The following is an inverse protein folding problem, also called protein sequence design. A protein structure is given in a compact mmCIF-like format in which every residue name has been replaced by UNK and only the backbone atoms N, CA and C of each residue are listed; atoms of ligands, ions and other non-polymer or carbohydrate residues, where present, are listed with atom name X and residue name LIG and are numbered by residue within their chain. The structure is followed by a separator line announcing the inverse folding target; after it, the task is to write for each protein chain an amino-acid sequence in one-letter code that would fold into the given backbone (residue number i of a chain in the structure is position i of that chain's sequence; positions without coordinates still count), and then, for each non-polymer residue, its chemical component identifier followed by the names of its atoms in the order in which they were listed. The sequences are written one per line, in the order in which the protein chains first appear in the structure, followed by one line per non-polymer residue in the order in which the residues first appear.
data_IF_235336660980
#
_entry.id   IF_235336660980
#
_cell.length_a   1.000
_cell.length_b   1.000
_cell.length_c   1.000
_cell.angle_alpha   90.00
_cell.angle_beta   90.00
_cell.angle_gamma   90.00
#
_symmetry.space_group_name_H-M   'P 1'
#
loop_
_entity.id
_entity.type
_entity.pdbx_description
1 polymer ?
#
# COMPACT_ATOMS: atom_id res chain seq x y z
N UNK A 1 -2.40 -2.40 -17.31
CA UNK A 1 -4.33 -2.27 -16.66
C UNK A 1 -4.86 -2.66 -15.42
N UNK A 2 -4.78 -1.59 -15.01
CA UNK A 2 -5.03 -1.80 -13.35
C UNK A 2 -6.44 -2.41 -13.20
N UNK A 3 -6.93 -3.58 -12.25
CA UNK A 3 -8.23 -3.87 -12.39
C UNK A 3 -8.89 -3.09 -11.01
N UNK A 4 -10.31 -2.54 -11.36
CA UNK A 4 -10.85 -1.95 -10.60
C UNK A 4 -11.16 -2.64 -9.64
N UNK A 5 -11.04 -1.96 -7.74
CA UNK A 5 -11.35 -2.73 -6.37
C UNK A 5 -12.45 -2.75 -5.99
N UNK A 6 -13.10 -3.74 -5.85
CA UNK A 6 -14.75 -3.56 -5.72
C UNK A 6 -14.81 -4.27 -4.45
N UNK A 7 -14.82 -2.82 -3.18
CA UNK A 7 -14.85 -3.27 -1.96
C UNK A 7 -16.34 -4.07 -1.57
N UNK A 8 -16.19 -4.88 -0.65
CA UNK A 8 -17.55 -5.76 -0.03
C UNK A 8 -17.58 -5.46 1.84
N UNK A 9 -18.75 -4.23 2.30
CA UNK A 9 -18.70 -4.33 3.45
C UNK A 9 -19.74 -5.12 4.14
N UNK A 10 -19.42 -5.59 5.32
CA UNK A 10 -20.59 -6.58 6.00
C UNK A 10 -20.67 -6.22 7.11
N UNK A 11 -22.22 -5.36 7.39
CA UNK A 11 -22.69 -5.43 8.57
C UNK A 11 -22.17 -6.12 10.08
N UNK A 12 -22.84 -7.52 9.44
CA UNK A 12 -23.47 -8.53 10.25
C UNK A 12 -22.79 -9.83 10.16
N UNK A 13 -20.99 -9.95 10.57
CA UNK A 13 -20.23 -10.69 10.07
C UNK A 13 -20.71 -12.50 10.72
N UNK A 14 -21.51 -12.65 11.61
CA UNK A 14 -22.15 -13.87 12.08
C UNK A 14 -23.15 -14.35 11.17
N UNK A 15 -23.94 -13.35 10.81
CA UNK A 15 -24.89 -13.64 9.81
C UNK A 15 -24.31 -14.11 8.25
N UNK A 16 -22.78 -12.90 7.99
CA UNK A 16 -22.40 -13.27 6.62
C UNK A 16 -21.76 -14.92 6.84
N UNK A 17 -20.51 -14.76 8.06
CA UNK A 17 -20.60 -16.34 7.72
C UNK A 17 -21.65 -17.42 7.79
N UNK A 18 -22.44 -17.57 8.74
CA UNK A 18 -23.32 -18.65 8.46
C UNK A 18 -23.79 -18.88 6.83
N UNK A 19 -24.18 -17.32 6.38
CA UNK A 19 -24.74 -17.72 4.86
C UNK A 19 -24.21 -18.09 4.03
N UNK A 20 -22.96 -17.85 4.23
CA UNK A 20 -21.52 -18.10 3.21
C UNK A 20 -21.57 -19.96 3.09
N UNK A 21 -21.04 -20.12 4.91
CA UNK A 21 -20.92 -21.75 4.75
C UNK A 21 -22.14 -22.64 4.65
N UNK A 22 -23.64 -22.14 4.83
CA UNK A 22 -24.76 -22.98 4.29
C UNK A 22 -24.25 -23.07 2.74
N UNK A 23 -23.97 -21.92 1.71
CA UNK A 23 -23.17 -21.88 0.56
C UNK A 23 -21.98 -23.17 0.40
N UNK A 24 -21.13 -22.93 0.85
CA UNK A 24 -20.09 -23.60 0.61
C UNK A 24 -20.83 -25.39 1.14
N UNK A 25 -21.22 -25.68 1.58
CA UNK A 25 -21.88 -27.04 2.06
C UNK A 25 -22.89 -27.36 1.08
N UNK A 26 -23.45 -26.52 0.61
CA UNK A 26 -24.44 -26.79 -0.41
C UNK A 26 -23.58 -27.22 -1.73
N UNK A 27 -22.19 -26.70 -2.07
CA UNK A 27 -21.38 -27.13 -2.92
C UNK A 27 -21.12 -28.19 -3.42
N UNK A 28 -21.51 -29.24 -4.34
CA UNK A 28 -21.25 -30.68 -4.55
C UNK A 28 -19.76 -30.54 -5.06
N UNK A 29 -19.13 -29.41 -5.60
CA UNK A 29 -17.79 -29.89 -6.01
C UNK A 29 -17.30 -28.26 -5.71
N UNK A 30 -15.53 -28.10 -4.95
CA UNK A 30 -14.72 -26.94 -4.58
C UNK A 30 -15.62 -26.10 -5.57
N UNK A 31 -15.83 -25.31 -4.83
CA UNK A 31 -15.92 -23.58 -6.14
C UNK A 31 -14.70 -22.91 -6.62
N UNK A 32 -14.96 -22.86 -8.59
CA UNK A 32 -14.49 -21.94 -9.25
C UNK A 32 -14.04 -20.49 -8.31
N UNK A 33 -13.47 -19.68 -8.96
CA UNK A 33 -13.25 -18.25 -8.27
C UNK A 33 -14.43 -17.83 -8.85
N UNK A 34 -14.91 -17.89 -9.53
CA UNK A 34 -16.32 -17.11 -9.94
C UNK A 34 -17.40 -17.47 -9.32
N UNK A 35 -17.71 -18.74 -8.96
CA UNK A 35 -18.65 -18.74 -8.22
C UNK A 35 -18.37 -18.80 -6.75
N UNK A 36 -16.94 -18.86 -6.21
CA UNK A 36 -16.80 -18.31 -4.63
C UNK A 36 -17.05 -16.83 -4.81
N UNK A 37 -17.11 -16.01 -6.22
CA UNK A 37 -16.93 -14.32 -5.89
C UNK A 37 -18.56 -14.71 -5.44
N UNK A 38 -19.56 -14.98 -6.53
CA UNK A 38 -20.41 -15.25 -6.21
C UNK A 38 -21.50 -15.26 -4.95
N UNK A 39 -20.76 -16.45 -4.55
CA UNK A 39 -21.35 -16.71 -3.23
C UNK A 39 -20.88 -15.94 -2.00
N UNK A 40 -19.80 -15.14 -1.84
CA UNK A 40 -19.47 -13.99 -0.93
C UNK A 40 -20.39 -12.83 -1.67
N UNK A 41 -20.74 -12.32 -2.17
CA UNK A 41 -21.98 -11.38 -2.80
C UNK A 41 -22.96 -11.43 -2.16
N UNK A 42 -23.43 -13.18 -1.96
CA UNK A 42 -24.73 -13.37 -2.39
C UNK A 42 -24.10 -13.61 -0.43
N UNK A 43 -24.19 -14.02 0.04
CA UNK A 43 -23.94 -13.80 1.73
C UNK A 43 -23.57 -12.33 1.90
N UNK A 44 -23.12 -11.07 1.39
CA UNK A 44 -23.40 -9.99 1.69
C UNK A 44 -24.64 -9.25 0.91
N UNK A 45 -25.71 -10.25 0.88
CA UNK A 45 -26.82 -9.63 0.41
C UNK A 45 -27.49 -9.06 -1.42
N UNK A 46 -26.01 -9.34 -2.13
CA UNK A 46 -26.12 -9.03 -3.64
C UNK A 46 -26.61 -10.13 -4.61
N UNK A 47 -27.31 -10.01 -5.35
CA UNK A 47 -27.74 -10.95 -6.02
C UNK A 47 -26.58 -12.25 -7.00
N UNK A 48 -25.30 -11.86 -6.85
CA UNK A 48 -24.23 -11.71 -7.63
C UNK A 48 -23.13 -10.97 -7.40
N UNK A 49 -21.61 -11.49 -7.96
CA UNK A 49 -20.56 -10.35 -8.41
C UNK A 49 -21.31 -9.29 -8.79
N UNK A 50 -21.63 -9.46 -10.43
CA UNK A 50 -22.37 -8.22 -10.98
C UNK A 50 -23.12 -7.10 -10.67
N UNK A 51 -24.13 -7.93 -9.89
CA UNK A 51 -24.65 -6.80 -9.53
C UNK A 51 -24.15 -6.15 -7.83
N UNK A 52 -23.37 -6.89 -7.43
CA UNK A 52 -22.43 -6.03 -6.31
C UNK A 52 -21.50 -5.00 -6.79
N UNK A 53 -21.17 -5.45 -8.16
CA UNK A 53 -20.26 -4.26 -8.81
C UNK A 53 -21.19 -3.05 -9.51
N UNK A 54 -21.71 -3.64 -9.59
CA UNK A 54 -23.10 -2.59 -10.46
C UNK A 54 -23.59 -1.40 -9.48
N UNK A 55 -23.71 -1.90 -7.89
CA UNK A 55 -24.30 -1.06 -7.09
C UNK A 55 -23.65 -0.23 -6.59
N UNK A 56 -21.99 -0.73 -6.40
CA UNK A 56 -20.61 0.08 -6.21
C UNK A 56 -20.78 0.84 -7.16
N UNK A 57 -20.19 0.63 -8.59
CA UNK A 57 -20.43 1.64 -9.33
C UNK A 57 -21.27 2.72 -9.80
N UNK A 58 -22.59 2.58 -8.97
CA UNK A 58 -23.67 3.48 -8.94
C UNK A 58 -23.54 4.41 -7.63
N UNK A 59 -23.28 3.87 -6.88
CA UNK A 59 -22.45 4.50 -5.20
C UNK A 59 -21.73 5.59 -5.73
N UNK A 60 -20.58 5.21 -6.06
CA UNK A 60 -19.27 6.01 -6.91
C UNK A 60 -19.84 7.38 -7.71
N UNK A 61 -21.00 7.09 -8.82
CA UNK A 61 -21.33 8.05 -9.27
C UNK A 61 -22.27 8.90 -8.61
N UNK A 62 -23.32 8.57 -7.94
CA UNK A 62 -23.92 9.38 -6.95
C UNK A 62 -23.29 10.01 -5.80
N UNK A 63 -22.96 9.58 -5.42
CA UNK A 63 -21.72 10.61 -3.85
C UNK A 63 -21.21 11.65 -4.55
N UNK A 64 -20.75 12.12 -6.31
CA UNK A 64 -19.31 12.74 -6.83
C UNK A 64 -17.90 12.70 -6.37
N UNK A 65 -18.20 11.61 -5.69
CA UNK A 65 -16.70 11.48 -5.25
C UNK A 65 -15.83 11.44 -5.80
N UNK A 66 -14.65 11.86 -6.02
CA UNK A 66 -13.60 12.11 -6.81
C UNK A 66 -13.05 10.28 -6.88
N UNK A 67 -12.95 9.72 -7.33
CA UNK A 67 -12.94 8.17 -7.54
C UNK A 67 -11.80 8.16 -5.89
N UNK A 68 -12.07 7.74 -5.26
CA UNK A 68 -11.98 7.97 -4.06
C UNK A 68 -10.48 7.36 -3.70
N UNK A 69 -10.04 7.88 -3.28
CA UNK A 69 -8.76 7.77 -3.36
C UNK A 69 -8.20 6.14 -2.63
N UNK A 70 -7.97 5.04 -3.57
CA UNK A 70 -7.86 3.88 -3.57
C UNK A 70 -7.76 3.62 -1.90
N UNK A 71 -8.62 3.29 -1.82
CA UNK A 71 -9.40 2.59 -0.07
C UNK A 71 -7.99 1.15 -0.39
N UNK A 72 -6.83 1.52 0.13
CA UNK A 72 -5.84 0.41 -0.15
C UNK A 72 -6.29 -1.18 0.41
N UNK A 73 -6.88 -2.00 -0.30
CA UNK A 73 -7.35 -3.23 0.15
C UNK A 73 -6.90 -4.16 0.83
N UNK A 74 -5.18 -4.26 1.01
CA UNK A 74 -4.60 -4.84 1.93
C UNK A 74 -4.96 -4.91 3.41
N UNK A 75 -5.57 -5.92 3.95
CA UNK A 75 -5.21 -5.58 5.39
C UNK A 75 -3.39 -5.42 5.81
N UNK A 76 -3.84 -3.93 6.75
CA UNK A 76 -2.38 -3.23 7.29
C UNK A 76 -2.14 -4.65 8.19
N UNK A 77 -0.79 -4.93 7.71
CA UNK A 77 0.16 -6.24 8.22
C UNK A 77 1.07 -5.48 9.32
N UNK A 78 0.19 -5.13 10.55
CA UNK A 78 0.94 -4.24 11.65
C UNK A 78 2.09 -5.43 12.06
N UNK A 79 2.16 -6.32 12.09
CA UNK A 79 3.32 -7.58 12.22
C UNK A 79 4.78 -7.45 11.25
N UNK A 80 3.80 -6.79 10.35
CA UNK A 80 5.22 -6.50 9.51
C UNK A 80 5.42 -5.07 9.63
N UNK A 81 4.68 -4.23 9.93
CA UNK A 81 5.34 -2.70 10.62
C UNK A 81 6.00 -2.74 11.34
N UNK A 82 6.12 -3.49 12.89
CA UNK A 82 6.19 -3.77 13.73
C UNK A 82 7.50 -4.13 13.73
N UNK A 83 7.90 -5.38 13.01
CA UNK A 83 9.31 -5.77 12.35
C UNK A 83 10.42 -4.74 11.56
N UNK A 84 9.54 -3.91 10.50
CA UNK A 84 10.56 -2.72 9.83
C UNK A 84 10.66 -1.77 10.97
N UNK A 85 10.32 -1.52 12.04
CA UNK A 85 10.36 -0.61 13.00
C UNK A 85 11.65 -1.14 13.82
N UNK A 86 12.63 -2.03 13.38
CA UNK A 86 13.47 -2.39 14.41
C UNK A 86 14.36 -2.25 13.65
N UNK A 87 14.31 -1.69 12.07
CA UNK A 87 15.37 -1.35 11.40
C UNK A 87 15.67 0.17 11.71
N UNK A 88 14.93 0.79 12.14
CA UNK A 88 15.56 2.49 12.53
C UNK A 88 15.53 2.81 13.70
N UNK A 89 16.34 3.21 14.29
CA UNK A 89 16.94 3.75 15.46
C UNK A 89 15.84 5.04 16.01
N UNK A 90 16.14 5.32 17.11
CA UNK A 90 15.87 6.33 17.65
C UNK A 90 14.62 7.37 17.45
N UNK A 91 15.82 8.26 16.20
CA UNK A 91 15.93 9.10 15.79
C UNK A 91 15.14 9.08 14.05
N UNK A 92 14.41 7.67 14.00
CA UNK A 92 14.13 6.93 12.47
C UNK A 92 15.22 6.99 11.62
N UNK A 93 16.57 6.86 11.66
CA UNK A 93 17.05 6.94 10.26
C UNK A 93 17.55 5.11 10.75
N UNK A 94 17.86 4.68 9.44
CA UNK A 94 17.91 3.26 9.20
C UNK A 94 19.06 2.60 9.44
N UNK A 95 19.27 1.76 10.41
CA UNK A 95 20.54 1.35 11.01
C UNK A 95 20.78 0.49 10.01
N UNK A 96 19.85 -0.67 8.93
CA UNK A 96 20.59 -1.68 8.09
C UNK A 96 19.43 -1.97 7.37
N UNK A 97 19.91 -2.08 5.77
CA UNK A 97 18.64 -2.75 4.92
C UNK A 97 17.95 -4.02 4.97
N UNK A 98 17.03 -4.22 5.22
CA UNK A 98 16.22 -5.30 5.33
C UNK A 98 16.60 -6.16 4.22
N UNK A 99 16.32 -7.73 4.46
CA UNK A 99 16.79 -8.54 2.96
C UNK A 99 15.40 -9.12 2.50
N UNK A 100 14.00 -9.12 3.10
CA UNK A 100 13.25 -8.92 3.04
C UNK A 100 12.26 -8.07 1.85
N UNK A 101 12.13 -7.64 0.64
CA UNK A 101 11.31 -7.02 -0.42
C UNK A 101 10.39 -6.34 0.23
N UNK A 102 9.32 -6.58 0.85
CA UNK A 102 8.09 -6.23 1.39
C UNK A 102 8.57 -4.61 2.52
N UNK A 103 9.93 -5.17 3.55
CA UNK A 103 10.29 -4.62 4.31
C UNK A 103 10.90 -3.31 3.83
N UNK A 104 11.84 -3.54 1.98
CA UNK A 104 12.55 -2.49 1.85
C UNK A 104 11.37 -1.39 0.84
N UNK A 105 10.46 -1.76 0.61
CA UNK A 105 9.50 -1.45 0.06
C UNK A 105 8.69 -0.17 1.25
N UNK A 106 8.90 -0.87 2.04
CA UNK A 106 8.23 0.25 3.54
C UNK A 106 9.12 0.75 3.73
N UNK A 107 10.88 0.69 3.81
CA UNK A 107 11.68 1.88 4.13
C UNK A 107 12.16 2.65 3.05
N UNK A 108 11.71 2.16 1.72
CA UNK A 108 11.82 3.24 0.94
C UNK A 108 10.62 4.30 0.84
N UNK A 109 9.18 4.02 1.29
CA UNK A 109 7.87 5.10 1.61
C UNK A 109 8.62 6.31 3.00
N UNK A 110 9.31 5.05 3.82
CA UNK A 110 9.69 6.16 5.06
C UNK A 110 10.61 7.13 4.41
N UNK A 111 11.66 6.87 3.26
CA UNK A 111 13.00 7.85 2.66
C UNK A 111 11.81 8.62 2.44
N UNK A 112 10.73 8.37 1.27
CA UNK A 112 10.39 9.41 0.15
C UNK A 112 9.68 10.06 1.29
N UNK A 113 8.95 9.47 1.93
CA UNK A 113 8.02 10.73 2.66
C UNK A 113 8.66 11.68 3.38
N UNK A 114 10.35 12.10 3.64
CA UNK A 114 11.26 12.91 4.12
C UNK A 114 11.60 13.85 3.00
N UNK A 115 11.67 13.28 2.03
CA UNK A 115 12.52 14.26 0.85
C UNK A 115 10.97 15.52 0.49
N UNK A 116 12.10 16.48 0.25
CA UNK A 116 10.41 17.67 0.44
C UNK A 116 9.73 18.01 -0.98
N UNK A 117 8.63 18.34 -1.26
CA UNK A 117 7.65 18.01 -2.34
C UNK A 117 8.09 19.03 -3.23
N UNK A 118 7.83 19.26 -4.22
CA UNK A 118 8.12 20.17 -5.41
C UNK A 118 9.57 20.62 -5.92
N UNK A 119 10.89 19.79 -4.99
CA UNK A 119 12.42 20.39 -5.41
C UNK A 119 12.90 19.29 -6.74
N UNK A 120 13.87 19.81 -6.69
CA UNK A 120 14.73 19.17 -7.64
C UNK A 120 16.01 18.83 -7.10
N UNK A 121 16.83 18.14 -7.18
CA UNK A 121 18.46 17.95 -6.36
C UNK A 121 19.11 17.30 -7.64
N UNK A 122 20.36 17.85 -7.45
CA UNK A 122 21.52 16.95 -7.76
C UNK A 122 21.66 15.58 -7.65
N UNK A 123 22.46 14.82 -7.78
CA UNK A 123 22.82 13.13 -7.50
C UNK A 123 23.37 13.28 -6.24
N UNK A 124 24.40 14.10 -5.54
CA UNK A 124 25.17 14.69 -4.61
C UNK A 124 23.84 14.94 -3.49
N UNK A 125 23.41 15.87 -3.71
CA UNK A 125 22.11 16.62 -2.65
C UNK A 125 21.45 15.54 -2.33
N UNK A 126 20.98 14.69 -3.23
CA UNK A 126 20.09 13.22 -2.63
C UNK A 126 20.82 11.91 -1.55
N UNK A 127 22.13 11.88 -1.70
CA UNK A 127 23.16 11.09 -1.37
C UNK A 127 23.59 11.89 -0.14
N UNK A 128 23.77 12.82 0.31
CA UNK A 128 23.74 13.98 1.14
C UNK A 128 22.08 13.42 2.26
N UNK A 129 21.24 13.80 1.53
CA UNK A 129 19.96 14.06 2.68
C UNK A 129 19.66 12.22 2.82
N UNK A 130 20.22 11.04 2.12
CA UNK A 130 20.03 9.70 2.33
C UNK A 130 20.90 9.35 3.15
N UNK A 131 22.19 9.97 3.59
CA UNK A 131 23.29 9.90 4.14
C UNK A 131 22.69 10.00 5.98
N UNK A 132 22.34 11.24 5.66
CA UNK A 132 21.68 11.53 6.91
C UNK A 132 20.45 10.98 7.46
N UNK A 133 19.44 10.60 6.89
CA UNK A 133 18.92 9.08 7.76
C UNK A 133 18.93 7.85 7.33
N UNK A 134 20.22 7.24 6.78
CA UNK A 134 20.86 5.86 7.29
C UNK A 134 22.23 5.41 7.82
N UNK A 135 22.67 4.46 8.18
CA UNK A 135 23.64 4.23 8.85
C UNK A 135 24.51 3.25 7.91
N UNK A 136 24.08 2.44 7.30
CA UNK A 136 24.81 1.44 6.44
C UNK A 136 25.81 2.15 5.43
N UNK A 137 26.16 3.26 5.15
CA UNK A 137 26.58 4.39 4.17
C UNK A 137 26.42 3.77 2.76
N UNK A 138 25.23 3.64 2.33
CA UNK A 138 25.06 3.27 1.09
C UNK A 138 23.53 4.18 0.05
N UNK A 139 23.74 5.03 0.22
CA UNK A 139 22.82 5.96 -0.54
C UNK A 139 22.27 5.76 -1.99
N UNK A 140 23.51 5.05 -2.79
CA UNK A 140 23.06 4.31 -4.09
C UNK A 140 22.46 3.08 -4.15
N UNK A 141 22.66 2.36 -2.84
CA UNK A 141 21.77 1.44 -2.92
C UNK A 141 19.98 2.00 -2.86
N UNK A 142 19.70 3.40 -1.89
CA UNK A 142 18.68 3.69 -1.44
C UNK A 142 18.37 4.46 -2.65
N UNK A 143 18.64 5.18 -3.66
CA UNK A 143 18.45 5.66 -4.25
C UNK A 143 18.11 5.52 -5.95
N UNK A 144 18.68 4.21 -5.86
CA UNK A 144 18.69 3.31 -7.38
C UNK A 144 16.79 2.64 -6.72
N UNK A 145 17.08 2.19 -5.61
CA UNK A 145 15.95 1.78 -5.52
C UNK A 145 14.87 2.52 -4.94
N UNK A 146 14.29 3.74 -4.67
CA UNK A 146 13.52 4.34 -4.85
C UNK A 146 13.07 5.00 -6.55
N UNK A 147 14.09 5.14 -7.33
CA UNK A 147 13.94 5.09 -8.61
C UNK A 147 13.07 3.84 -9.41
N UNK A 148 13.60 3.00 -8.95
CA UNK A 148 12.57 1.60 -9.53
C UNK A 148 11.66 0.89 -9.24
N UNK A 149 11.44 1.68 -7.75
CA UNK A 149 10.18 1.65 -7.07
C UNK A 149 8.97 2.64 -7.77
N UNK A 150 9.25 3.85 -8.22
CA UNK A 150 8.50 4.96 -8.74
C UNK A 150 8.43 6.01 -7.57
N UNK A 151 9.34 5.85 -6.81
CA UNK A 151 8.62 6.95 -6.13
C UNK A 151 9.69 8.53 -6.07
N UNK A 152 10.64 8.16 -6.95
CA UNK A 152 11.68 9.17 -7.42
C UNK A 152 11.70 8.95 -9.05
N UNK A 153 11.96 10.30 -9.65
CA UNK A 153 12.39 10.32 -11.41
C UNK A 153 13.59 10.95 -11.41
N UNK A 154 14.21 10.86 -12.11
CA UNK A 154 16.05 11.58 -12.55
C UNK A 154 16.18 11.32 -14.02
N UNK A 155 16.49 12.71 -14.98
CA UNK A 155 17.51 12.30 -16.11
C UNK A 155 17.98 11.36 -16.11
N UNK A 156 17.54 10.78 -17.31
CA UNK A 156 19.27 9.49 -18.06
C UNK A 156 20.80 10.11 -17.47
N UNK A 157 20.66 11.70 -17.72
CA UNK A 157 22.17 11.97 -17.19
C UNK A 157 22.63 11.72 -15.70
N UNK A 158 21.52 11.31 -14.64
CA UNK A 158 21.80 10.88 -13.59
C UNK A 158 21.66 12.53 -12.58
N UNK A 159 20.70 13.21 -13.54
CA UNK A 159 20.58 14.51 -12.74
C UNK A 159 19.44 14.47 -12.39
N UNK A 160 18.72 16.04 -11.64
CA UNK A 160 16.96 15.93 -11.74
C UNK A 160 16.55 15.22 -11.03
N UNK A 161 16.90 14.42 -9.57
CA UNK A 161 15.93 13.85 -9.35
C UNK A 161 14.72 14.63 -8.41
N UNK A 162 13.37 14.11 -8.61
CA UNK A 162 12.27 14.75 -7.86
C UNK A 162 11.61 13.68 -7.40
N UNK A 163 10.64 14.07 -6.46
CA UNK A 163 9.78 13.55 -5.50
C UNK A 163 9.03 13.43 -6.71
N UNK A 164 8.01 11.54 -6.86
CA UNK A 164 6.76 11.88 -7.47
C UNK A 164 5.58 11.67 -6.32
N UNK A 165 5.08 12.65 -6.44
CA UNK A 165 3.68 13.23 -5.52
C UNK A 165 2.82 12.15 -6.06
N UNK A 166 2.33 10.84 -5.05
CA UNK A 166 1.71 10.15 -4.71
C UNK A 166 1.22 9.58 -3.31
N UNK A 167 0.14 9.30 -2.94
CA UNK A 167 -0.63 8.70 -1.47
C UNK A 167 0.38 7.22 -1.78
N UNK A 168 0.91 7.38 0.18
CA UNK A 168 1.61 6.15 0.61
C UNK A 168 0.58 5.13 0.48
N UNK A 169 0.12 3.61 0.35
CA UNK A 169 -0.46 2.96 0.73
C UNK A 169 -0.56 2.99 2.24
N UNK A 170 -1.61 2.12 2.39
CA UNK A 170 -1.80 1.94 3.74
C UNK A 170 -0.66 1.39 4.94
N UNK A 171 -0.14 0.33 4.71
CA UNK A 171 1.11 -0.29 5.52
C UNK A 171 2.42 1.20 5.91
N UNK A 172 2.88 1.32 4.29
CA UNK A 172 3.70 2.87 4.40
C UNK A 172 3.26 3.93 5.30
N UNK A 173 1.84 4.78 5.42
CA UNK A 173 1.70 5.44 6.08
C UNK A 173 1.01 5.41 7.48
N UNK A 174 1.29 4.03 7.92
CA UNK A 174 0.91 3.87 9.54
C UNK A 174 2.56 4.17 9.76
N UNK A 175 3.42 3.14 9.28
CA UNK A 175 4.97 3.51 9.53
C UNK A 175 5.55 4.85 9.21
N UNK A 176 5.26 5.53 8.48
CA UNK A 176 5.04 7.01 8.27
C UNK A 176 5.33 8.06 9.61
N UNK A 177 3.79 7.51 9.84
CA UNK A 177 3.54 7.90 11.25
C UNK A 177 4.14 8.01 12.56
N UNK A 178 4.63 6.57 12.30
CA UNK A 178 5.29 5.99 14.01
C UNK A 178 6.60 6.87 13.63
N UNK A 179 7.25 7.25 12.39
CA UNK A 179 8.13 7.19 12.36
C UNK A 179 8.61 9.38 12.97
N UNK A 180 7.45 9.79 12.35
CA UNK A 180 7.51 11.16 13.14
C UNK A 180 7.16 11.44 14.08
N UNK A 181 7.02 10.70 15.05
CA UNK A 181 6.99 10.64 16.40
C UNK A 181 8.13 10.64 16.93
N UNK A 182 9.51 10.29 16.23
CA UNK A 182 10.37 9.87 16.84
C UNK A 182 11.36 10.76 16.50
N UNK A 183 11.48 11.80 15.35
CA UNK A 183 11.62 12.82 15.31
C UNK A 183 11.30 13.90 14.37
#
# INVERSE_FOLDING_TARGET
MTRPSIPLAIEDISAFSRALAHQLRAAEAAPSHLSLMNMLARAGGFRNFQHLRADRLAEDRLTDAPTAPVTDPDPVNHRRIERTLTHFDADGRLLRWPSRRAMQVLCLWALWARLPAGQTWTERQVNERLNAWHLFGDAALLRRDLFETGLVTRRRDGSDYRRIEQAPPAEPRVLIRLLAQRG
#
